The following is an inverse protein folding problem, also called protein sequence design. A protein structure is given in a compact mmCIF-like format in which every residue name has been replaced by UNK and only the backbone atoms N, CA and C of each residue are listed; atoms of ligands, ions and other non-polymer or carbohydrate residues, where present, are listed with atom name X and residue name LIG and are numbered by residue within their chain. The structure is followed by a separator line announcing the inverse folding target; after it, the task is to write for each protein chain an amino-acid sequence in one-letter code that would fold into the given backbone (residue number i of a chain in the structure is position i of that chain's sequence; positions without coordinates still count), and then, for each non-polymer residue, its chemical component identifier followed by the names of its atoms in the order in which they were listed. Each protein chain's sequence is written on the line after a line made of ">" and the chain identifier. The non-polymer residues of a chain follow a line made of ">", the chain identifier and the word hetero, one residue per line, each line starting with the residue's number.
data_IF_025470339629
#
_entry.id   IF_025470339629
#
_cell.length_a   1.000
_cell.length_b   1.000
_cell.length_c   1.000
_cell.angle_alpha   90.00
_cell.angle_beta   90.00
_cell.angle_gamma   90.00
#
_symmetry.space_group_name_H-M   'P 1'
#
loop_
_entity.id
_entity.type
_entity.pdbx_description
1 polymer ?
#
# COMPACT_ATOMS: atom_id res chain seq x y z
N UNK A 1 -35.80 11.86 13.18
CA UNK A 1 -34.57 12.09 13.40
C UNK A 1 -34.35 13.15 12.67
N UNK A 2 -33.48 14.03 12.53
CA UNK A 2 -32.86 15.47 11.54
C UNK A 2 -31.90 14.62 11.03
N UNK A 3 -31.26 14.94 9.80
CA UNK A 3 -30.34 14.76 8.56
C UNK A 3 -28.65 14.60 9.80
N UNK A 4 -28.97 15.47 10.31
CA UNK A 4 -27.90 15.74 10.44
C UNK A 4 -27.02 14.94 12.10
N UNK A 5 -28.40 14.45 12.59
CA UNK A 5 -28.25 13.30 14.06
C UNK A 5 -27.64 11.84 12.95
N UNK A 6 -28.60 11.75 12.22
CA UNK A 6 -28.35 10.35 11.36
C UNK A 6 -27.09 10.39 10.72
N UNK A 7 -26.13 11.36 10.08
CA UNK A 7 -25.08 11.58 9.95
C UNK A 7 -23.87 11.63 10.88
N UNK A 8 -24.50 11.75 12.30
CA UNK A 8 -23.38 12.38 13.33
C UNK A 8 -23.37 10.28 13.78
N UNK A 9 -24.44 9.71 14.13
CA UNK A 9 -24.91 8.75 14.55
C UNK A 9 -23.83 7.82 12.91
N UNK A 10 -23.88 8.02 11.81
CA UNK A 10 -22.84 7.04 11.01
C UNK A 10 -21.81 7.18 10.85
N UNK A 11 -21.06 7.84 11.74
CA UNK A 11 -19.82 8.15 12.26
C UNK A 11 -19.30 7.09 13.32
N UNK A 12 -20.20 7.25 13.61
CA UNK A 12 -20.16 5.99 15.31
C UNK A 12 -19.01 5.05 15.47
N UNK A 13 -19.44 4.03 14.62
CA UNK A 13 -18.39 2.69 13.77
C UNK A 13 -17.01 3.08 13.18
N UNK A 14 -16.95 4.24 12.92
CA UNK A 14 -15.71 4.71 12.91
C UNK A 14 -14.93 5.35 13.60
N UNK A 15 -15.28 6.50 14.81
CA UNK A 15 -14.86 6.80 15.86
C UNK A 15 -14.78 5.81 16.82
N UNK A 16 -15.77 5.02 16.85
CA UNK A 16 -15.12 3.60 18.17
C UNK A 16 -13.77 2.92 17.51
N UNK A 17 -13.36 3.12 16.07
CA UNK A 17 -12.41 2.04 15.80
C UNK A 17 -11.16 3.08 16.43
N UNK A 18 -11.17 3.99 15.82
CA UNK A 18 -9.80 5.56 16.00
C UNK A 18 -10.10 5.31 17.78
N UNK A 19 -11.22 5.35 18.43
CA UNK A 19 -11.16 5.39 20.19
C UNK A 19 -10.48 3.94 20.58
N UNK A 20 -10.69 3.05 19.94
CA UNK A 20 -10.03 1.14 20.47
C UNK A 20 -8.97 1.08 20.43
N UNK A 21 -8.43 1.69 18.91
CA UNK A 21 -6.53 1.48 18.57
C UNK A 21 -5.77 2.70 18.23
N UNK A 22 -6.57 3.78 19.05
CA UNK A 22 -5.54 4.91 18.87
C UNK A 22 -5.42 5.06 20.66
N UNK A 23 -6.87 5.03 20.87
CA UNK A 23 -6.92 5.28 22.66
C UNK A 23 -6.41 4.81 23.42
N UNK A 24 -7.66 3.12 23.19
CA UNK A 24 -7.28 2.34 23.79
C UNK A 24 -5.98 1.04 23.99
N UNK A 25 -5.25 1.52 22.73
CA UNK A 25 -4.48 0.64 21.78
C UNK A 25 -5.21 -1.17 21.66
N UNK A 26 -6.03 -1.12 21.44
CA UNK A 26 -6.74 -2.64 21.21
C UNK A 26 -5.76 -3.06 19.97
N UNK A 27 -5.63 -4.13 19.65
CA UNK A 27 -5.51 -4.99 18.55
C UNK A 27 -6.94 -5.05 17.63
N UNK A 28 -6.88 -4.58 16.43
CA UNK A 28 -7.64 -4.76 15.32
C UNK A 28 -8.38 -5.54 15.46
N UNK A 29 -8.00 -7.19 15.57
CA UNK A 29 -8.79 -8.25 16.25
C UNK A 29 -9.77 -8.32 17.02
N UNK A 30 -9.46 -7.32 18.30
CA UNK A 30 -10.91 -6.70 19.42
C UNK A 30 -11.31 -5.54 18.67
N UNK A 31 -11.37 -4.56 18.51
CA UNK A 31 -11.65 -3.38 18.26
C UNK A 31 -12.73 -3.35 17.08
N UNK A 32 -12.69 -4.23 15.55
CA UNK A 32 -13.41 -4.28 14.60
C UNK A 32 -14.31 -5.22 14.94
N UNK A 33 -14.98 -6.02 15.33
CA UNK A 33 -16.10 -6.91 16.33
C UNK A 33 -16.81 -5.57 16.76
N UNK A 34 -16.80 -4.80 17.49
CA UNK A 34 -17.14 -3.91 18.42
C UNK A 34 -17.39 -2.51 17.65
N UNK A 35 -16.78 -2.24 16.46
CA UNK A 35 -17.32 -1.44 14.85
C UNK A 35 -18.86 -2.17 14.53
N UNK A 36 -18.23 -3.54 13.54
CA UNK A 36 -19.26 -3.99 13.52
C UNK A 36 -20.72 -4.11 14.28
N UNK A 37 -20.34 -4.42 15.44
CA UNK A 37 -21.65 -4.16 16.84
C UNK A 37 -22.42 -3.09 16.72
N UNK A 38 -21.62 -1.85 16.23
CA UNK A 38 -22.68 -0.73 16.89
C UNK A 38 -22.62 -0.24 15.35
N UNK A 39 -22.19 -0.79 13.82
CA UNK A 39 -23.04 -0.64 12.71
C UNK A 39 -24.38 -1.63 12.79
N UNK A 40 -24.52 -2.83 13.46
CA UNK A 40 -25.07 -3.49 13.02
C UNK A 40 -26.43 -3.00 14.15
N UNK A 41 -25.77 -2.81 15.07
CA UNK A 41 -27.07 -2.13 15.71
C UNK A 41 -27.56 -0.48 15.26
N UNK A 42 -26.84 0.06 15.27
CA UNK A 42 -27.60 1.34 14.18
C UNK A 42 -28.12 0.74 12.85
N UNK A 43 -28.16 -0.27 12.25
CA UNK A 43 -28.93 -1.00 11.20
C UNK A 43 -29.96 -1.36 11.26
N UNK A 44 -29.89 -1.90 12.78
CA UNK A 44 -30.98 -2.70 12.96
C UNK A 44 -32.39 -1.79 13.99
N UNK A 45 -31.99 -0.72 14.78
CA UNK A 45 -32.22 0.11 15.70
C UNK A 45 -32.75 1.45 15.28
N UNK A 46 -31.77 2.03 14.36
CA UNK A 46 -32.10 3.95 13.98
C UNK A 46 -32.79 4.13 12.51
N UNK A 47 -31.62 2.65 11.46
CA UNK A 47 -32.61 2.62 10.34
C UNK A 47 -33.68 1.82 9.92
N UNK A 48 -33.77 0.88 10.84
CA UNK A 48 -34.99 0.28 10.95
C UNK A 48 -34.84 -1.44 9.67
N UNK A 49 -33.72 -1.49 9.32
CA UNK A 49 -33.29 -2.33 8.38
C UNK A 49 -33.58 -3.47 9.08
N UNK A 50 -34.29 -4.26 8.05
CA UNK A 50 -35.01 -6.14 8.61
C UNK A 50 -33.61 -6.55 8.93
N UNK A 51 -33.67 -7.11 9.80
CA UNK A 51 -32.48 -8.54 10.25
C UNK A 51 -32.31 -9.22 9.10
N UNK A 52 -32.90 -9.99 8.23
CA UNK A 52 -32.69 -10.19 6.84
C UNK A 52 -31.80 -10.03 6.66
N UNK A 53 -31.34 -8.30 5.52
CA UNK A 53 -30.58 -7.77 5.24
C UNK A 53 -29.37 -7.99 5.82
N UNK A 54 -29.38 -7.37 6.99
CA UNK A 54 -28.50 -7.15 7.81
C UNK A 54 -27.45 -8.44 7.96
N UNK A 55 -28.39 -10.03 8.30
CA UNK A 55 -27.44 -10.51 8.14
C UNK A 55 -26.89 -11.57 6.86
N UNK A 56 -27.84 -10.67 5.53
CA UNK A 56 -27.16 -10.98 3.96
C UNK A 56 -25.73 -10.24 4.12
N UNK A 57 -25.96 -8.70 4.60
CA UNK A 57 -24.83 -7.75 4.60
C UNK A 57 -24.06 -8.25 4.97
N UNK A 58 -23.98 -8.73 6.44
CA UNK A 58 -22.89 -9.82 6.88
C UNK A 58 -22.27 -10.78 6.49
N UNK A 59 -22.96 -11.47 5.71
CA UNK A 59 -22.86 -12.54 4.44
C UNK A 59 -21.71 -12.39 3.71
N UNK A 60 -22.42 -11.22 2.97
CA UNK A 60 -21.49 -10.57 1.93
C UNK A 60 -20.25 -10.05 2.23
N UNK A 61 -20.09 -9.41 3.30
CA UNK A 61 -18.67 -8.98 4.23
C UNK A 61 -18.03 -9.99 4.31
N UNK A 62 -18.33 -11.23 5.37
CA UNK A 62 -17.21 -12.52 5.03
C UNK A 62 -16.70 -12.61 3.56
N UNK A 63 -18.12 -12.65 2.57
CA UNK A 63 -17.20 -13.04 1.30
C UNK A 63 -15.70 -11.93 0.23
N UNK A 64 -16.44 -10.92 0.70
CA UNK A 64 -15.19 -9.48 0.94
C UNK A 64 -14.37 -9.86 1.20
N UNK A 65 -14.40 -10.05 2.57
CA UNK A 65 -13.02 -10.24 3.34
C UNK A 65 -12.22 -11.65 2.79
N UNK A 66 -12.70 -12.62 2.54
CA UNK A 66 -12.10 -13.82 1.90
C UNK A 66 -11.25 -13.58 0.46
N UNK A 67 -12.02 -12.80 -0.39
CA UNK A 67 -11.37 -12.34 -1.05
C UNK A 67 -10.13 -11.69 -1.27
N UNK A 68 -9.81 -10.54 -0.20
CA UNK A 68 -8.86 -9.72 0.29
C UNK A 68 -7.91 -10.32 0.89
N UNK A 69 -8.60 -11.74 1.87
CA UNK A 69 -7.35 -12.40 2.56
C UNK A 69 -6.51 -13.14 1.41
N UNK A 70 -7.26 -13.76 0.56
CA UNK A 70 -6.57 -14.32 -0.71
C UNK A 70 -5.78 -13.68 -1.69
N UNK A 71 -5.82 -11.95 -1.15
CA UNK A 71 -4.97 -11.20 -1.92
C UNK A 71 -3.72 -11.25 -0.97
N UNK A 72 -3.91 -11.26 0.14
CA UNK A 72 -2.77 -10.86 1.02
C UNK A 72 -2.06 -12.03 1.56
N UNK A 73 -2.53 -13.39 1.35
CA UNK A 73 -2.15 -14.92 1.24
C UNK A 73 -1.37 -14.73 0.08
N UNK A 74 -1.72 -14.99 -1.06
CA UNK A 74 -0.59 -14.64 -2.50
C UNK A 74 0.96 -13.77 -2.08
N UNK A 75 0.38 -12.30 -1.61
CA UNK A 75 1.42 -11.57 -1.86
C UNK A 75 2.27 -12.27 -0.46
N UNK A 76 1.85 -12.32 0.47
CA UNK A 76 2.73 -12.99 1.55
C UNK A 76 3.48 -14.37 1.56
N UNK A 77 3.12 -15.20 0.28
CA UNK A 77 3.39 -16.45 0.17
C UNK A 77 4.78 -16.03 -0.67
N UNK A 78 4.36 -14.90 -1.58
CA UNK A 78 5.24 -14.19 -2.50
C UNK A 78 6.89 -14.05 -1.75
N UNK A 79 6.47 -13.41 -0.44
CA UNK A 79 7.28 -12.56 0.10
C UNK A 79 8.22 -13.85 0.82
N UNK A 80 7.55 -14.69 1.66
CA UNK A 80 7.69 -15.61 2.53
C UNK A 80 8.56 -16.89 1.65
N UNK A 81 8.28 -16.75 0.26
CA UNK A 81 9.11 -17.21 -0.66
C UNK A 81 10.59 -17.03 -0.84
N UNK A 82 10.54 -15.68 -0.96
CA UNK A 82 11.83 -15.11 -1.42
C UNK A 82 12.56 -14.85 -0.41
N UNK A 83 12.50 -14.51 0.87
CA UNK A 83 13.06 -14.96 1.94
C UNK A 83 13.59 -16.47 2.81
N UNK A 84 13.23 -17.35 2.34
CA UNK A 84 13.46 -18.51 2.49
C UNK A 84 14.45 -19.37 1.98
N UNK A 85 14.80 -18.23 -0.01
CA UNK A 85 15.19 -18.91 -0.58
C UNK A 85 16.12 -18.50 -0.28
N UNK A 86 16.25 -16.75 0.09
CA UNK A 86 17.57 -16.26 0.49
C UNK A 86 17.50 -15.05 -0.86
N UNK A 87 16.67 -14.92 -1.48
CA UNK A 87 16.80 -13.82 -2.56
C UNK A 87 16.36 -12.69 -2.01
N UNK A 88 15.41 -12.57 -1.07
CA UNK A 88 15.19 -11.51 -0.62
C UNK A 88 16.69 -10.75 0.17
N UNK A 89 17.62 -11.76 0.88
CA UNK A 89 19.27 -11.29 1.37
C UNK A 89 19.96 -10.78 0.13
N UNK A 90 19.59 -11.22 -1.18
CA UNK A 90 20.58 -10.85 -1.95
C UNK A 90 20.32 -9.30 -2.08
N UNK A 91 19.04 -9.29 -2.65
CA UNK A 91 18.62 -7.80 -2.69
C UNK A 91 18.79 -6.75 -1.55
N UNK A 92 19.05 -7.10 -0.11
CA UNK A 92 18.74 -6.61 0.95
C UNK A 92 20.73 -5.92 0.75
N UNK A 93 21.77 -6.93 0.08
CA UNK A 93 23.11 -6.97 -0.19
C UNK A 93 23.13 -5.60 -1.33
N UNK A 94 22.08 -6.05 -2.14
CA UNK A 94 22.33 -4.92 -3.40
C UNK A 94 21.81 -3.57 -2.92
N UNK A 95 21.30 -3.22 -1.80
CA UNK A 95 21.00 -1.67 -1.35
C UNK A 95 22.19 -1.02 -0.32
N UNK A 96 23.02 -1.99 -0.13
CA UNK A 96 24.10 -1.75 0.74
C UNK A 96 25.51 -0.80 -0.27
N UNK A 97 25.88 -1.33 -1.45
CA UNK A 97 26.23 -1.16 -2.21
C UNK A 97 25.98 -0.16 -3.08
N UNK A 98 24.89 0.87 -3.39
CA UNK A 98 24.25 1.78 -3.59
C UNK A 98 24.77 2.62 -3.50
N UNK A 99 24.83 3.20 -1.90
CA UNK A 99 25.32 4.08 -1.68
C UNK A 99 25.80 4.45 0.24
N UNK A 100 26.66 5.16 0.38
CA UNK A 100 27.60 4.98 1.99
C UNK A 100 26.61 6.04 2.63
N UNK A 101 25.71 6.71 2.16
CA UNK A 101 24.86 7.36 2.80
C UNK A 101 23.62 7.14 2.92
N UNK A 102 23.01 7.28 4.59
CA UNK A 102 21.84 7.01 5.00
C UNK A 102 20.78 7.51 4.47
N UNK A 103 20.94 8.69 4.32
CA UNK A 103 19.37 9.30 3.53
C UNK A 103 19.06 9.11 2.80
N UNK A 104 20.34 8.78 1.17
CA UNK A 104 19.88 7.99 0.18
C UNK A 104 19.49 6.68 0.10
N UNK A 105 20.27 5.98 1.08
CA UNK A 105 19.06 4.66 1.49
C UNK A 105 17.68 4.69 1.97
N UNK A 106 17.46 5.29 2.72
CA UNK A 106 16.04 5.55 3.31
C UNK A 106 15.10 5.56 2.28
N UNK A 107 15.55 6.83 1.52
CA UNK A 107 14.77 7.05 0.15
C UNK A 107 14.75 5.97 -1.05
N UNK A 108 15.61 4.98 -1.30
CA UNK A 108 15.91 4.02 -2.15
C UNK A 108 14.77 3.06 -1.39
N UNK A 109 14.86 2.73 -0.60
CA UNK A 109 14.39 1.33 0.65
C UNK A 109 12.91 1.81 0.53
N UNK A 110 12.48 2.49 1.95
CA UNK A 110 11.46 3.15 2.19
C UNK A 110 10.91 3.76 0.67
N UNK A 111 11.18 4.71 0.21
CA UNK A 111 10.30 5.36 -1.06
C UNK A 111 10.14 4.48 -1.94
N UNK A 112 10.93 3.93 -2.56
CA UNK A 112 10.95 3.20 -3.76
C UNK A 112 10.50 1.87 -3.39
N UNK A 113 11.21 0.95 -2.95
CA UNK A 113 10.73 -0.67 -2.42
C UNK A 113 9.80 -0.41 -2.11
N UNK A 114 9.49 0.35 -0.46
CA UNK A 114 8.96 0.30 0.05
C UNK A 114 6.81 0.69 -1.03
N UNK A 115 7.01 1.42 -1.86
CA UNK A 115 6.10 1.57 -2.56
C UNK A 115 5.63 0.56 -3.73
N UNK A 116 6.68 0.18 -4.43
CA UNK A 116 6.69 -0.73 -5.12
C UNK A 116 6.46 -1.85 -4.34
N UNK A 117 6.57 -2.48 -3.31
CA UNK A 117 5.71 -4.04 -2.37
C UNK A 117 4.50 -3.28 -2.02
N UNK A 118 3.85 -2.13 -1.20
CA UNK A 118 2.99 -1.58 -1.30
C UNK A 118 1.37 -1.60 -2.11
N UNK A 119 2.61 -1.63 -3.52
CA UNK A 119 1.71 -1.65 -4.53
C UNK A 119 0.87 -3.32 -5.17
N UNK A 120 2.45 -3.83 -5.18
CA UNK A 120 2.08 -5.26 -4.78
C UNK A 120 0.64 -6.17 -3.86
N UNK A 121 1.53 -5.65 -2.93
CA UNK A 121 0.56 -6.63 -1.13
C UNK A 121 0.11 -6.00 -0.62
N UNK A 122 0.07 -4.56 -0.80
CA UNK A 122 -0.84 -3.57 0.19
C UNK A 122 -0.89 -3.86 1.63
N UNK A 123 -1.91 -3.37 2.84
CA UNK A 123 -1.83 -3.59 3.42
C UNK A 123 -0.97 -3.47 4.79
N UNK A 124 -0.09 -2.31 4.60
CA UNK A 124 1.14 -2.51 5.40
C UNK A 124 2.52 -3.02 5.18
N UNK A 125 2.28 -4.31 4.01
CA UNK A 125 3.73 -4.57 3.52
C UNK A 125 4.58 -3.94 3.71
N UNK A 126 5.10 -3.12 3.24
CA UNK A 126 6.53 -2.17 3.47
C UNK A 126 6.71 -2.32 4.96
N UNK A 127 5.98 -1.85 6.27
CA UNK A 127 6.14 -2.03 7.37
C UNK A 127 7.07 -3.60 7.95
N UNK A 128 6.48 -4.79 7.46
CA UNK A 128 6.80 -5.58 7.44
C UNK A 128 8.40 -6.32 6.74
N UNK A 129 8.24 -5.51 5.54
CA UNK A 129 9.65 -5.91 4.53
C UNK A 129 10.95 -4.67 4.48
N UNK A 130 10.28 -3.62 4.58
CA UNK A 130 11.21 -2.34 3.87
C UNK A 130 11.95 -2.15 5.34
N UNK A 131 11.33 -2.14 6.82
CA UNK A 131 11.38 -1.76 7.92
C UNK A 131 12.60 -2.60 8.43
N UNK A 132 12.58 -3.97 8.36
CA UNK A 132 13.95 -4.63 8.45
C UNK A 132 14.97 -5.04 7.68
N UNK A 133 14.83 -4.20 6.65
CA UNK A 133 15.85 -4.60 5.49
C UNK A 133 16.31 -2.83 5.88
N UNK A 134 15.84 -2.17 6.20
CA UNK A 134 16.73 -0.78 7.11
C UNK A 134 17.12 -1.08 8.33
N UNK A 135 16.70 -1.86 8.89
CA UNK A 135 17.34 -2.42 10.53
C UNK A 135 18.35 -2.94 9.82
N UNK A 136 18.25 -4.12 9.17
CA UNK A 136 20.12 -5.25 8.62
C UNK A 136 20.99 -4.22 8.20
N UNK A 137 20.53 -3.00 7.17
CA UNK A 137 21.63 -1.88 6.88
C UNK A 137 22.38 -1.18 8.27
N UNK A 138 21.88 -1.27 9.70
CA UNK A 138 21.98 -0.38 10.31
C UNK A 138 21.71 0.49 10.68
N UNK A 139 20.58 1.00 10.38
CA UNK A 139 19.20 2.12 10.55
C UNK A 139 18.83 1.90 12.38
N UNK A 140 18.71 2.90 13.15
CA UNK A 140 18.04 2.22 14.34
C UNK A 140 16.54 1.88 14.14
N UNK A 141 16.37 1.55 14.67
CA UNK A 141 14.72 0.74 14.10
C UNK A 141 13.75 1.55 14.81
N UNK A 142 13.53 2.66 15.32
CA UNK A 142 12.98 3.14 15.49
C UNK A 142 12.58 4.56 13.99
N UNK A 143 14.45 4.66 13.99
CA UNK A 143 14.36 5.43 12.80
C UNK A 143 13.63 4.92 11.04
N UNK A 144 13.97 3.16 11.18
CA UNK A 144 13.22 2.70 10.38
C UNK A 144 11.61 2.98 10.37
N UNK A 145 11.11 2.66 11.25
CA UNK A 145 9.58 2.78 11.20
C UNK A 145 9.28 3.77 11.16
N UNK A 146 9.51 4.95 11.63
CA UNK A 146 9.00 6.43 11.11
C UNK A 146 9.25 6.45 10.10
N UNK A 147 10.61 6.36 9.16
CA UNK A 147 10.31 6.20 7.92
C UNK A 147 9.26 5.63 7.08
N UNK A 148 9.64 4.40 7.22
CA UNK A 148 8.54 3.25 6.72
C UNK A 148 7.07 4.10 6.82
N UNK A 149 6.32 3.77 8.23
CA UNK A 149 4.90 4.68 7.91
C UNK A 149 4.88 6.08 7.35
N UNK A 150 5.80 7.16 7.82
CA UNK A 150 5.50 8.54 7.09
C UNK A 150 5.36 8.46 5.30
N UNK A 151 6.33 7.25 4.87
CA UNK A 151 6.18 7.02 3.41
C UNK A 151 5.13 6.46 3.02
N UNK A 152 4.36 5.71 3.74
CA UNK A 152 3.10 5.38 3.38
C UNK A 152 1.54 5.91 2.71
N UNK A 153 2.33 7.56 3.15
CA UNK A 153 1.11 8.53 3.01
C UNK A 153 0.64 8.57 1.09
N UNK A 154 1.79 8.21 0.55
CA UNK A 154 1.51 8.27 -0.94
C UNK A 154 0.93 6.62 -1.88
N UNK A 155 1.87 5.67 -1.47
CA UNK A 155 1.55 4.72 -2.22
C UNK A 155 -0.08 3.71 -1.83
N UNK A 156 -0.05 4.25 -0.68
CA UNK A 156 -1.87 3.44 -0.18
C UNK A 156 -2.60 3.33 -0.58
N UNK A 157 -3.34 4.32 -1.55
CA UNK A 157 -4.16 4.10 -2.37
C UNK A 157 -4.28 3.51 -2.89
N UNK A 158 -3.52 3.02 -3.71
CA UNK A 158 -3.30 2.29 -5.06
C UNK A 158 -2.65 0.49 -4.54
N UNK A 159 -2.58 0.52 -2.75
CA UNK A 159 -1.88 -0.82 -2.67
C UNK A 159 -2.19 -2.01 -3.02
N UNK A 160 -2.60 -3.38 -2.59
CA UNK A 160 -2.92 -4.25 -3.12
C UNK A 160 -3.35 -4.46 -4.56
N UNK A 161 -2.56 -4.10 -5.96
CA UNK A 161 -3.38 -3.75 -7.16
C UNK A 161 -4.86 -2.97 -7.10
N UNK A 162 -4.75 -1.52 -6.30
CA UNK A 162 -5.96 -0.49 -6.16
C UNK A 162 -6.99 -1.15 -5.38
N UNK A 163 -6.70 -2.02 -4.95
CA UNK A 163 -7.93 -2.59 -4.01
C UNK A 163 -8.94 -1.67 -2.96
N UNK A 164 -8.06 -0.58 -2.25
CA UNK A 164 -8.51 1.07 -1.62
C UNK A 164 -9.65 1.31 -2.79
N UNK A 165 -9.04 1.87 -3.75
CA UNK A 165 -10.03 2.22 -4.90
C UNK A 165 -11.36 1.34 -5.71
N UNK A 166 -10.59 0.08 -5.74
CA UNK A 166 -11.57 -0.66 -6.49
C UNK A 166 -12.96 -1.75 -5.75
N UNK A 167 -12.53 -1.91 -4.42
CA UNK A 167 -13.42 -2.34 -3.81
C UNK A 167 -14.03 -1.34 -2.51
N UNK A 168 -13.04 -1.06 -2.32
CA UNK A 168 -13.39 0.50 -0.30
C UNK A 168 -14.25 1.63 -1.48
N UNK A 169 -13.55 2.38 -1.97
CA UNK A 169 -14.41 3.42 -2.43
C UNK A 169 -15.58 3.01 -3.74
N UNK A 170 -15.64 1.92 -4.07
CA UNK A 170 -16.51 1.62 -5.11
C UNK A 170 -17.47 0.71 -4.08
N UNK A 171 -17.37 0.00 -2.69
CA UNK A 171 -18.74 -0.18 -2.43
C UNK A 171 -18.86 0.72 -1.23
N UNK A 172 -18.29 1.62 -1.15
CA UNK A 172 -18.64 3.00 -0.14
C UNK A 172 -19.66 4.16 -1.18
N UNK A 173 -18.93 4.06 -2.38
CA UNK A 173 -20.14 5.06 -2.83
C UNK A 173 -21.03 4.50 -3.98
N UNK A 174 -21.30 3.15 -4.06
CA UNK A 174 -22.27 1.82 -4.80
C UNK A 174 -23.42 2.23 -4.31
N UNK A 175 -24.21 2.03 -5.44
CA UNK A 175 -26.13 1.93 -4.97
C UNK A 175 -26.80 2.98 -4.00
N UNK A 176 -26.04 4.11 -4.27
CA UNK A 176 -26.63 5.51 -3.58
C UNK A 176 -27.29 6.26 -5.40
N UNK A 177 -28.28 6.29 -4.87
CA UNK A 177 -29.29 7.39 -6.27
C UNK A 177 -28.02 7.89 -6.53
N UNK A 178 -28.37 9.12 -5.42
CA UNK A 178 -27.44 10.61 -5.46
C UNK A 178 -26.27 10.48 -6.14
N UNK A 179 -25.44 9.46 -5.91
CA UNK A 179 -23.90 9.23 -6.11
C UNK A 179 -24.17 9.07 -7.93
N UNK A 180 -24.92 7.93 -7.72
CA UNK A 180 -25.14 7.21 -9.85
C UNK A 180 -25.72 8.62 -10.28
N UNK A 181 -26.80 9.18 -9.80
CA UNK A 181 -27.16 10.55 -10.96
C UNK A 181 -25.79 11.56 -11.00
N UNK A 182 -25.34 11.91 -9.86
CA UNK A 182 -24.04 12.56 -10.08
C UNK A 182 -22.92 11.91 -10.94
N UNK A 183 -23.00 11.28 -10.70
CA UNK A 183 -22.05 10.44 -11.77
C UNK A 183 -22.55 10.39 -13.53
N UNK A 184 -23.49 10.12 -13.11
CA UNK A 184 -24.92 10.22 -14.95
C UNK A 184 -24.74 11.78 -15.28
N UNK A 185 -24.40 12.91 -14.81
CA UNK A 185 -24.45 14.13 -15.04
C UNK A 185 -23.14 14.40 -15.42
N UNK A 186 -22.34 13.65 -15.09
CA UNK A 186 -21.14 14.08 -15.65
C UNK A 186 -20.65 13.21 -16.66
N UNK A 187 -21.72 12.15 -17.48
CA UNK A 187 -21.30 11.26 -18.69
C UNK A 187 -20.73 9.91 -18.05
N UNK A 188 -20.91 9.78 -16.96
CA UNK A 188 -20.54 8.29 -16.65
C UNK A 188 -21.86 7.45 -16.12
N UNK A 189 -22.66 6.68 -17.39
CA UNK A 189 -23.64 5.75 -17.52
C UNK A 189 -23.60 4.38 -17.56
N UNK A 190 -24.08 3.65 -16.87
CA UNK A 190 -24.01 2.39 -16.43
C UNK A 190 -22.80 1.59 -15.95
N UNK A 191 -22.85 0.37 -16.54
CA UNK A 191 -21.84 -0.36 -15.72
C UNK A 191 -19.87 0.06 -15.96
N UNK A 192 -20.24 0.07 -17.55
CA UNK A 192 -18.66 0.97 -17.96
C UNK A 192 -18.93 2.27 -17.37
N UNK A 193 -19.80 3.64 -17.19
CA UNK A 193 -19.83 4.47 -16.64
C UNK A 193 -19.20 4.24 -15.20
N UNK A 194 -19.79 3.42 -15.06
CA UNK A 194 -19.22 3.24 -13.20
C UNK A 194 -17.71 3.07 -12.90
N UNK A 195 -17.24 2.26 -14.07
CA UNK A 195 -15.58 2.45 -14.02
C UNK A 195 -14.76 2.95 -14.51
N UNK A 196 -15.51 3.99 -15.52
CA UNK A 196 -15.07 5.22 -15.91
C UNK A 196 -14.90 6.38 -14.78
N UNK A 197 -15.95 6.39 -13.72
CA UNK A 197 -16.14 7.35 -12.76
C UNK A 197 -15.55 6.73 -11.07
N UNK A 198 -14.76 5.57 -11.01
CA UNK A 198 -13.89 4.73 -10.45
C UNK A 198 -12.81 5.64 -10.48
N UNK A 199 -12.16 5.70 -12.00
CA UNK A 199 -11.07 5.57 -12.56
C UNK A 199 -10.47 7.31 -12.52
N UNK A 200 -11.68 8.15 -12.83
CA UNK A 200 -11.49 9.29 -12.38
C UNK A 200 -11.08 10.10 -10.81
N UNK A 201 -11.88 9.03 -9.95
CA UNK A 201 -11.83 9.25 -8.57
C UNK A 201 -10.32 8.65 -8.52
N UNK A 202 -9.85 7.40 -9.19
CA UNK A 202 -8.10 7.58 -8.57
C UNK A 202 -7.38 8.06 -9.23
N UNK A 203 -7.77 8.62 -10.74
CA UNK A 203 -6.41 9.35 -10.67
C UNK A 203 -6.78 11.22 -9.98
N UNK A 204 -7.87 11.50 -9.60
CA UNK A 204 -7.88 12.85 -8.70
C UNK A 204 -6.32 12.67 -7.23
N UNK A 205 -6.80 11.24 -6.91
CA UNK A 205 -6.38 10.98 -5.20
C UNK A 205 -5.04 10.95 -5.86
N UNK A 206 -4.45 10.12 -7.15
CA UNK A 206 -3.04 10.11 -7.59
C UNK A 206 -2.87 11.44 -7.59
N UNK A 207 -3.45 12.48 -8.30
CA UNK A 207 -2.51 13.41 -8.51
C UNK A 207 -2.18 14.67 -6.95
N UNK A 208 -3.35 14.06 -5.86
CA UNK A 208 -3.55 15.23 -4.63
C UNK A 208 -1.76 14.03 -3.92
N UNK A 209 -1.77 12.64 -4.08
CA UNK A 209 -0.99 12.10 -3.75
C UNK A 209 0.44 12.26 -4.30
N UNK A 210 0.37 12.62 -5.86
CA UNK A 210 1.87 12.91 -6.27
C UNK A 210 2.37 14.33 -5.92
N UNK A 211 1.21 15.53 -5.61
CA UNK A 211 1.86 16.70 -4.97
C UNK A 211 2.46 16.61 -3.95
N UNK A 212 1.67 15.81 -3.15
CA UNK A 212 2.49 15.98 -1.52
C UNK A 212 3.15 15.20 -1.62
N UNK A 213 3.55 13.97 -2.51
CA UNK A 213 4.45 12.91 -2.67
C UNK A 213 5.91 13.26 -3.10
N UNK A 214 5.88 14.53 -4.09
CA UNK A 214 6.80 15.36 -4.27
C UNK A 214 7.52 15.74 -2.79
N UNK A 215 7.16 15.90 -1.71
CA UNK A 215 8.28 16.55 -0.83
C UNK A 215 7.98 15.36 0.63
N UNK A 216 7.46 14.18 0.17
CA UNK A 216 7.64 12.96 1.05
C UNK A 216 9.04 12.52 1.37
N UNK A 217 9.76 12.15 0.28
CA UNK A 217 10.91 11.73 0.87
C UNK A 217 12.02 12.87 1.31
N UNK A 218 12.05 13.76 1.29
CA UNK A 218 12.56 15.30 1.70
C UNK A 218 12.12 15.59 3.11
N UNK A 219 11.07 14.91 3.37
CA UNK A 219 10.28 15.10 4.58
C UNK A 219 10.68 13.96 5.59
N UNK A 220 10.63 13.16 5.16
CA UNK A 220 11.32 11.42 5.91
C UNK A 220 12.46 12.11 6.06
N UNK A 221 13.41 12.50 5.18
CA UNK A 221 15.23 12.77 5.55
C UNK A 221 14.96 13.54 6.60
N UNK A 222 14.32 14.95 6.43
CA UNK A 222 15.14 16.33 7.41
C UNK A 222 14.12 15.51 9.02
N UNK A 223 13.12 14.62 9.01
CA UNK A 223 12.62 14.06 10.43
C UNK A 223 13.71 13.27 11.12
N UNK A 224 14.39 12.07 9.92
CA UNK A 224 15.18 11.20 10.33
C UNK A 224 16.55 11.95 11.06
N UNK A 225 17.12 13.07 9.85
CA UNK A 225 18.14 13.32 10.45
C UNK A 225 17.94 14.60 11.82
N UNK A 226 16.81 15.38 11.59
CA UNK A 226 16.33 15.80 13.25
C UNK A 226 16.05 15.07 14.28
N UNK A 227 15.18 13.86 14.19
CA UNK A 227 15.33 12.88 15.72
C UNK A 227 16.50 11.98 15.66
N UNK A 228 17.36 11.41 15.04
CA UNK A 228 17.63 10.47 14.97
C UNK A 228 19.60 10.56 14.53
N UNK A 229 19.31 11.92 13.89
CA UNK A 229 20.80 12.37 14.33
C UNK A 229 22.18 12.50 14.93
N UNK A 230 23.06 12.59 14.79
CA UNK A 230 24.03 13.04 16.00
C UNK A 230 23.93 14.58 16.17
N UNK A 231 24.16 15.39 15.29
CA UNK A 231 23.82 16.86 15.66
C UNK A 231 22.53 16.95 15.21
N UNK A 232 20.92 16.30 14.91
CA UNK A 232 20.05 16.42 15.73
C UNK A 232 18.88 17.63 14.85
N UNK A 233 20.12 17.74 13.27
CA UNK A 233 19.50 18.75 12.88
C UNK A 233 18.36 18.34 11.50
N UNK A 234 17.70 19.09 11.18
CA UNK A 234 16.84 19.33 9.52
C UNK A 234 17.60 19.69 8.81
N UNK A 235 18.99 20.79 8.74
CA UNK A 235 19.76 20.90 7.92
C UNK A 235 20.48 20.08 7.35
N UNK A 236 20.71 19.06 7.75
CA UNK A 236 21.54 17.83 7.44
C UNK A 236 20.50 16.94 6.20
N UNK A 237 19.22 16.25 6.22
CA UNK A 237 18.65 15.89 5.98
C UNK A 237 17.91 17.06 4.28
N UNK A 238 17.77 18.27 4.46
CA UNK A 238 17.38 19.09 3.56
C UNK A 238 18.37 19.59 2.54
N UNK A 239 19.82 19.57 3.09
CA UNK A 239 21.09 19.28 1.75
C UNK A 239 20.62 18.18 0.81
N UNK A 240 19.85 17.11 1.09
CA UNK A 240 19.80 16.29 -0.07
C UNK A 240 18.53 16.09 -0.78
N UNK A 241 17.70 18.17 -0.72
CA UNK A 241 16.82 18.14 -1.16
C UNK A 241 16.70 18.06 -3.10
N UNK A 242 17.66 18.20 -3.84
CA UNK A 242 17.57 17.30 -4.79
C UNK A 242 17.25 16.34 -5.08
N UNK A 243 18.25 15.08 -4.55
CA UNK A 243 18.00 13.78 -4.81
C UNK A 243 16.79 13.32 -4.23
N UNK A 244 16.42 13.87 -3.02
CA UNK A 244 14.80 13.55 -2.83
C UNK A 244 13.26 13.73 -3.76
N UNK A 245 14.06 15.33 -4.22
CA UNK A 245 13.00 15.64 -5.18
C UNK A 245 12.98 14.59 -6.53
N UNK A 246 14.03 14.63 -6.73
CA UNK A 246 14.39 13.65 -7.76
C UNK A 246 14.06 12.44 -8.10
N UNK A 247 13.90 11.56 -6.79
CA UNK A 247 13.67 10.03 -6.14
C UNK A 247 11.45 10.44 -6.15
N UNK A 248 11.30 11.64 -5.84
CA UNK A 248 10.05 11.58 -5.88
C UNK A 248 9.75 11.44 -6.57
N UNK A 249 9.80 12.59 -7.94
CA UNK A 249 9.05 12.68 -9.02
C UNK A 249 9.67 11.37 -10.02
N UNK A 250 10.82 10.52 -9.84
CA UNK A 250 11.30 9.30 -10.69
C UNK A 250 9.53 8.22 -10.05
N UNK A 251 9.13 8.44 -8.96
CA UNK A 251 7.95 7.51 -8.53
C UNK A 251 6.79 8.13 -9.73
N UNK A 252 6.80 9.47 -9.08
CA UNK A 252 5.44 10.35 -9.21
C UNK A 252 4.67 10.00 -10.13
N UNK A 253 5.94 10.25 -11.01
CA UNK A 253 5.44 10.63 -12.53
C UNK A 253 4.86 9.25 -13.48
N UNK A 254 5.45 8.08 -13.50
CA UNK A 254 5.34 7.16 -13.74
C UNK A 254 3.96 6.11 -13.19
N UNK A 255 4.10 6.69 -11.83
CA UNK A 255 2.35 6.35 -11.28
C UNK A 255 1.56 7.03 -11.57
N UNK A 256 1.23 8.53 -11.81
CA UNK A 256 0.40 9.29 -12.81
C UNK A 256 0.08 8.97 -13.92
N UNK A 257 0.77 8.34 -14.63
CA UNK A 257 0.81 8.83 -15.81
C UNK A 257 0.29 6.61 -15.99
N UNK A 258 0.53 6.24 -15.49
CA UNK A 258 -0.23 4.75 -14.40
C UNK A 258 -1.53 5.20 -14.56
N UNK A 259 -1.75 5.50 -13.17
CA UNK A 259 -3.24 6.30 -12.78
C UNK A 259 -4.29 6.64 -13.88
N UNK A 260 -3.93 7.59 -14.72
CA UNK A 260 -4.35 8.15 -16.13
C UNK A 260 -4.75 7.03 -17.23
N UNK A 261 -3.46 6.43 -17.66
CA UNK A 261 -3.42 5.21 -18.75
C UNK A 261 -3.99 4.05 -18.70
N UNK A 262 -3.66 3.29 -17.45
CA UNK A 262 -4.44 2.41 -16.68
C UNK A 262 -5.03 2.00 -15.39
N UNK A 263 -5.46 3.06 -15.17
CA UNK A 263 -6.65 2.98 -14.06
C UNK A 263 -6.12 3.06 -12.52
N UNK A 264 -6.47 2.84 -11.58
CA UNK A 264 -6.05 2.99 -10.20
C UNK A 264 -5.39 1.42 -9.95
N UNK A 265 -5.20 0.68 -10.29
CA UNK A 265 -4.71 -1.18 -10.54
C UNK A 265 -3.26 -0.85 -10.25
N UNK A 266 -2.76 -0.48 -10.86
CA UNK A 266 -0.83 -0.48 -11.20
C UNK A 266 -0.02 1.10 -10.31
N UNK A 267 -1.02 2.35 -10.13
CA UNK A 267 0.33 3.21 -9.71
C UNK A 267 1.38 3.24 -8.96
N UNK A 268 1.22 3.00 -7.60
CA UNK A 268 2.48 2.22 -6.82
C UNK A 268 2.88 1.25 -7.66
N UNK A 269 2.79 -0.13 -7.66
CA UNK A 269 3.74 -0.76 -8.03
C UNK A 269 4.35 -0.32 -9.76
N UNK A 270 3.71 0.28 -10.49
CA UNK A 270 4.77 0.89 -11.44
C UNK A 270 5.67 2.12 -11.40
N UNK A 271 4.87 2.77 -10.34
CA UNK A 271 6.02 4.10 -9.76
C UNK A 271 7.04 3.35 -9.14
N UNK A 272 6.86 2.43 -8.26
CA UNK A 272 7.75 2.15 -7.94
C UNK A 272 8.93 1.88 -8.29
N UNK A 273 8.44 0.57 -8.93
CA UNK A 273 9.47 -0.49 -9.96
C UNK A 273 10.01 0.76 -11.03
N UNK A 274 9.32 1.71 -11.61
CA UNK A 274 10.33 2.71 -12.06
C UNK A 274 11.15 3.27 -11.70
N UNK A 275 10.91 4.27 -10.90
CA UNK A 275 11.70 4.93 -10.00
C UNK A 275 12.76 3.98 -9.15
N UNK A 276 12.43 2.96 -8.35
CA UNK A 276 13.71 2.21 -7.88
C UNK A 276 14.61 2.09 -9.22
N UNK A 277 14.39 1.63 -10.55
CA UNK A 277 15.29 1.19 -11.85
C UNK A 277 16.48 2.92 -11.92
N UNK A 278 15.46 4.09 -12.27
CA UNK A 278 16.09 5.32 -12.49
C UNK A 278 17.00 5.16 -11.34
N UNK A 279 16.15 6.21 -10.48
CA UNK A 279 17.15 6.03 -8.85
C UNK A 279 18.25 5.73 -8.46
N UNK A 280 18.30 4.15 -8.15
CA UNK A 280 19.18 3.26 -8.22
C UNK A 280 20.47 3.54 -9.24
N UNK A 281 20.03 3.32 -10.96
CA UNK A 281 20.86 3.80 -11.37
C UNK A 281 21.68 5.11 -11.51
N UNK A 282 20.75 6.43 -11.50
CA UNK A 282 21.19 7.63 -10.96
C UNK A 282 22.24 7.16 -9.81
N UNK A 283 22.14 6.85 -8.55
CA UNK A 283 22.66 7.17 -7.32
C UNK A 283 24.00 6.08 -7.67
N UNK A 284 24.03 4.85 -8.38
CA UNK A 284 25.46 4.04 -8.72
C UNK A 284 26.11 5.20 -9.95
N UNK A 285 26.19 5.99 -10.26
CA UNK A 285 26.61 6.86 -11.19
C UNK A 285 26.95 8.20 -10.62
N UNK A 286 26.91 8.18 -9.12
CA UNK A 286 26.53 9.25 -8.08
C UNK A 286 25.53 10.81 -8.78
N UNK A 287 24.77 10.36 -9.34
CA UNK A 287 24.07 11.51 -9.71
C UNK A 287 23.83 12.27 -8.75
N UNK A 288 23.52 12.99 -8.43
CA UNK A 288 22.31 14.29 -7.58
C UNK A 288 23.07 13.51 -5.67
N UNK A 289 23.70 12.40 -5.68
CA UNK A 289 23.93 11.85 -4.73
C UNK A 289 25.25 13.17 -3.83
N UNK A 290 25.01 13.49 -2.25
CA UNK A 290 25.68 14.34 -1.94
C UNK A 290 26.98 13.77 -1.57
N UNK A 291 28.41 15.02 -1.79
CA UNK A 291 29.51 14.70 -1.62
C UNK A 291 29.98 14.22 0.10
N UNK A 292 28.98 15.00 0.92
CA UNK A 292 29.10 14.49 2.33
C UNK A 292 28.43 13.22 2.21
N UNK A 293 29.00 12.35 3.10
CA UNK A 293 27.59 11.47 3.63
C UNK A 293 27.33 11.29 4.82
N UNK A 294 26.32 10.91 5.61
CA UNK A 294 25.23 11.28 6.47
C UNK A 294 24.75 9.81 7.10
N UNK A 295 24.79 9.46 8.14
CA UNK A 295 24.90 8.42 9.25
C UNK A 295 24.49 9.29 10.96
N UNK A 296 24.26 7.73 11.30
CA UNK A 296 23.33 7.86 12.66
C UNK A 296 24.38 7.85 13.84
N UNK A 297 25.98 7.96 13.40
CA UNK A 297 26.85 8.10 14.54
C UNK A 297 27.37 6.85 14.92
N UNK A 298 27.85 6.76 15.89
CA UNK A 298 28.54 5.28 16.50
C UNK A 298 26.78 4.59 17.63
N UNK A 299 26.76 3.38 16.78
CA UNK A 299 25.46 3.04 17.64
C UNK A 299 25.80 2.02 19.22
N UNK A 300 26.41 2.65 19.42
CA UNK A 300 27.13 2.25 21.37
C UNK A 300 26.43 3.71 22.25
N UNK A 301 26.60 4.70 21.20
CA UNK A 301 25.66 6.05 21.79
C UNK A 301 24.19 6.05 21.41
N UNK A 302 23.21 4.89 20.94
CA UNK A 302 22.09 5.23 20.86
C UNK A 302 21.39 5.17 22.07
N UNK A 303 20.05 6.18 21.99
CA UNK A 303 19.16 5.89 23.43
C UNK A 303 18.79 4.42 22.64
N UNK A 304 18.15 3.90 24.40
CA UNK A 304 17.39 2.57 24.34
C UNK A 304 16.26 2.89 23.65
N UNK A 305 15.75 3.77 23.66
CA UNK A 305 14.26 3.69 22.88
C UNK A 305 14.35 3.53 21.39
N UNK A 306 15.55 3.93 20.79
CA UNK A 306 16.15 4.12 19.38
C UNK A 306 16.28 2.47 19.04
N UNK A 307 16.72 1.69 19.78
CA UNK A 307 17.28 0.19 19.65
C UNK A 307 15.89 -0.23 19.76
N UNK A 308 15.43 -1.43 18.87
CA UNK A 308 14.31 -3.14 18.87
C UNK A 308 14.61 -3.75 19.94
N UNK A 309 14.09 -4.36 20.56
CA UNK A 309 14.36 -6.19 21.00
C UNK A 309 14.56 -6.93 19.82
N UNK A 310 14.49 -6.39 18.92
CA UNK A 310 14.67 -7.47 17.53
C UNK A 310 15.67 -7.51 16.72
N UNK A 311 17.23 -8.05 16.99
CA UNK A 311 18.35 -8.77 16.63
C UNK A 311 17.64 -9.31 15.40
N UNK A 312 17.89 -8.28 14.03
CA UNK A 312 17.36 -8.41 12.69
C UNK A 312 18.50 -9.61 12.50
N UNK A 313 18.79 -10.67 13.01
CA UNK A 313 19.78 -11.31 12.63
C UNK A 313 19.70 -11.83 11.01
N UNK A 314 20.85 -11.03 10.47
CA UNK A 314 21.13 -11.72 8.87
C UNK A 314 21.08 -12.96 9.25
N UNK A 315 19.66 -13.59 8.43
CA UNK A 315 19.82 -14.74 7.81
C UNK A 315 20.53 -14.85 6.92
N UNK A 316 22.05 -15.18 6.75
CA UNK A 316 22.95 -15.60 5.85
C UNK A 316 22.45 -16.99 5.70
N UNK A 317 21.27 -17.41 4.80
CA UNK A 317 20.90 -18.58 4.66
C UNK A 317 22.08 -19.10 3.76
N UNK A 318 22.16 -20.20 3.59
CA UNK A 318 23.19 -20.60 2.53
C UNK A 318 22.29 -20.96 1.50
N UNK A 319 21.88 -20.14 0.88
CA UNK A 319 20.78 -19.88 -0.34
C UNK A 319 21.63 -20.05 -1.34
N UNK A 320 21.31 -20.52 -2.66
CA UNK A 320 21.69 -20.22 -4.01
C UNK A 320 22.16 -18.64 -4.05
N UNK A 321 23.06 -18.85 -4.33
CA UNK A 321 23.67 -17.67 -5.11
C UNK A 321 23.25 -16.87 -6.31
N UNK A 322 21.75 -16.06 -6.35
CA UNK A 322 21.13 -15.63 -7.11
C UNK A 322 21.90 -14.54 -8.01
N UNK A 323 21.56 -14.28 -9.15
CA UNK A 323 22.05 -13.19 -9.79
C UNK A 323 21.03 -12.25 -9.11
N UNK A 324 21.69 -10.90 -9.43
CA UNK A 324 20.79 -9.58 -9.07
C UNK A 324 19.25 -9.69 -9.76
N UNK A 325 19.14 -10.24 -10.78
CA UNK A 325 17.84 -10.04 -12.27
C UNK A 325 17.09 -11.13 -11.44
N UNK A 326 17.91 -12.23 -10.75
CA UNK A 326 17.17 -13.80 -10.37
C UNK A 326 16.09 -13.43 -9.06
N UNK A 327 17.03 -12.55 -8.57
CA UNK A 327 16.52 -12.31 -7.13
C UNK A 327 15.05 -11.09 -7.04
N UNK A 328 15.14 -10.57 -8.28
CA UNK A 328 14.19 -9.83 -8.67
C UNK A 328 12.72 -9.76 -8.76
N UNK A 329 13.11 -11.22 -10.13
CA UNK A 329 12.59 -12.08 -10.77
C UNK A 329 10.78 -12.16 -10.82
N UNK A 330 10.68 -12.98 -9.54
CA UNK A 330 9.43 -13.14 -8.97
C UNK A 330 8.36 -11.80 -8.96
N UNK A 331 9.30 -10.97 -8.48
CA UNK A 331 8.49 -9.95 -8.38
C UNK A 331 7.93 -8.90 -9.69
N UNK A 332 9.51 -8.91 -10.64
CA UNK A 332 9.08 -8.52 -12.30
C UNK A 332 8.11 -9.13 -12.52
N UNK A 333 8.21 -10.28 -12.77
CA UNK A 333 7.17 -11.41 -13.52
C UNK A 333 5.71 -11.04 -12.84
N UNK A 334 5.38 -11.30 -11.67
CA UNK A 334 3.86 -10.72 -11.20
C UNK A 334 3.69 -9.58 -11.67
N UNK A 335 4.38 -8.59 -11.63
CA UNK A 335 4.27 -7.14 -12.15
C UNK A 335 3.48 -6.73 -13.67
N UNK A 336 4.37 -7.75 -14.39
CA UNK A 336 3.91 -7.87 -15.83
C UNK A 336 3.10 -8.78 -15.92
N UNK A 337 2.83 -9.88 -15.13
CA UNK A 337 1.70 -10.97 -15.20
C UNK A 337 0.33 -9.71 -15.09
N UNK A 338 0.48 -9.40 -13.87
CA UNK A 338 -0.53 -7.85 -13.46
C UNK A 338 -1.19 -7.42 -14.24
N UNK A 339 0.20 -6.52 -14.94
CA UNK A 339 0.03 -5.29 -15.93
C UNK A 339 -1.06 -6.51 -16.89
N UNK A 340 -0.74 -7.58 -17.24
CA UNK A 340 -0.88 -8.23 -18.60
C UNK A 340 -2.83 -8.64 -18.66
N UNK A 341 -2.83 -8.90 -17.79
CA UNK A 341 -3.87 -9.43 -16.76
C UNK A 341 -5.17 -8.18 -17.16
N UNK A 342 -4.97 -7.36 -17.53
CA UNK A 342 -5.84 -5.92 -17.83
C UNK A 342 -5.72 -5.20 -18.34
N UNK A 343 -4.48 -5.62 -19.71
CA UNK A 343 -4.83 -5.14 -20.77
C UNK A 343 -6.25 -5.26 -21.86
N UNK A 344 -6.89 -4.33 -21.83
CA UNK A 344 -8.63 -4.39 -22.56
C UNK A 344 -8.16 -5.55 -23.83
N UNK A 345 -7.14 -5.15 -24.75
CA UNK A 345 -6.47 -5.95 -26.04
C UNK A 345 -6.16 -7.13 -25.99
N UNK A 346 -5.79 -7.51 -24.79
CA UNK A 346 -5.78 -9.21 -24.76
C UNK A 346 -6.80 -10.02 -24.17
N UNK A 347 -6.89 -11.40 -24.53
CA UNK A 347 -8.18 -12.40 -24.15
C UNK A 347 -7.79 -12.56 -22.86
N UNK A 348 -7.33 -12.41 -22.34
CA UNK A 348 -6.47 -13.00 -20.76
C UNK A 348 -7.67 -12.06 -19.88
N UNK A 349 -8.21 -11.03 -19.49
CA UNK A 349 -9.06 -10.42 -18.64
C UNK A 349 -10.13 -11.49 -19.06
N UNK A 350 -10.55 -11.79 -19.75
CA UNK A 350 -11.72 -12.77 -20.30
C UNK A 350 -11.43 -13.99 -19.96
N UNK A 351 -10.28 -15.12 -20.17
CA UNK A 351 -10.54 -16.12 -19.68
C UNK A 351 -10.11 -16.16 -18.38
N UNK A 352 -9.45 -15.64 -17.32
CA UNK A 352 -9.12 -15.35 -16.59
C UNK A 352 -11.16 -14.94 -15.32
N UNK A 353 -11.92 -14.17 -15.89
CA UNK A 353 -13.13 -13.84 -15.39
C UNK A 353 -13.64 -15.42 -15.78
N UNK A 354 -13.59 -15.86 -16.27
CA UNK A 354 -14.49 -16.95 -16.38
C UNK A 354 -15.01 -18.07 -15.48
N UNK A 355 -14.14 -17.94 -14.29
CA UNK A 355 -14.33 -18.63 -13.78
C UNK A 355 -15.09 -17.98 -12.05
N UNK A 356 -16.28 -18.10 -12.44
CA UNK A 356 -17.49 -17.66 -11.36
C UNK A 356 -17.86 -18.68 -10.08
N UNK A 357 -18.03 -18.12 -8.92
CA UNK A 357 -18.65 -18.54 -7.65
C UNK A 357 -19.33 -17.52 -7.47
N UNK A 358 -20.51 -17.94 -7.44
CA UNK A 358 -22.04 -17.07 -7.59
C UNK A 358 -22.32 -16.90 -6.28
N UNK A 359 -22.25 -15.87 -5.52
CA UNK A 359 -22.83 -15.79 -4.03
C UNK A 359 -23.99 -14.62 -4.03
N UNK A 360 -25.23 -15.26 -4.80
CA UNK A 360 -26.30 -14.64 -4.82
C UNK A 360 -27.58 -14.41 -4.19
N UNK A 361 -28.38 -13.81 -4.01
CA UNK A 361 -29.74 -13.68 -3.47
C UNK A 361 -29.65 -14.46 -2.20
N UNK A 362 -28.35 -13.49 -0.80
CA UNK A 362 -28.19 -14.26 0.14
C UNK A 362 -29.69 -14.00 0.98
N UNK A 363 -30.09 -15.11 1.34
CA UNK A 363 -30.97 -15.63 2.65
C UNK A 363 -32.24 -14.79 1.69
N UNK A 364 -32.59 -14.63 0.63
CA UNK A 364 -33.68 -14.44 -0.38
C UNK A 364 -33.60 -12.75 -0.50
N UNK A 365 -32.59 -12.32 -0.21
CA UNK A 365 -32.49 -10.92 -0.45
C UNK A 365 -31.63 -10.67 -2.09
N UNK A 366 -31.87 -8.77 -1.98
CA UNK A 366 -30.91 -8.69 -3.40
C UNK A 366 -29.49 -8.69 -3.13
N UNK A 367 -29.04 -9.20 -1.79
CA UNK A 367 -27.56 -8.89 -1.24
C UNK A 367 -27.06 -10.11 -2.17
N UNK A 368 -25.67 -9.54 -3.14
CA UNK A 368 -25.03 -10.41 -3.30
C UNK A 368 -23.46 -10.13 -3.86
N UNK A 369 -22.69 -10.93 -4.19
CA UNK A 369 -21.07 -11.17 -4.79
C UNK A 369 -21.00 -12.11 -5.25
N UNK A 370 -20.89 -12.03 -6.54
CA UNK A 370 -20.16 -13.02 -7.15
C UNK A 370 -18.69 -12.93 -7.46
N UNK A 371 -17.99 -14.15 -7.10
CA UNK A 371 -16.24 -13.81 -6.66
C UNK A 371 -15.90 -14.66 -8.27
N UNK A 372 -14.46 -14.07 -8.34
CA UNK A 372 -13.78 -14.07 -9.46
C UNK A 372 -12.49 -14.90 -8.90
N UNK A 373 -12.28 -15.51 -8.59
CA UNK A 373 -10.56 -16.23 -7.89
C UNK A 373 -9.54 -15.92 -8.70
N UNK A 374 -9.73 -16.53 -10.20
CA UNK A 374 -8.55 -16.39 -10.90
C UNK A 374 -8.56 -15.03 -11.09
N UNK A 375 -9.12 -13.88 -11.15
CA UNK A 375 -9.13 -12.66 -12.02
C UNK A 375 -8.55 -12.09 -10.60
N UNK A 376 -8.52 -12.41 -9.17
CA UNK A 376 -8.03 -11.56 -7.88
C UNK A 376 -6.30 -11.45 -8.24
N UNK A 377 -5.50 -11.40 -7.37
CA UNK A 377 -4.11 -10.49 -8.07
C UNK A 377 -3.43 -11.98 -6.75
N UNK A 378 -4.17 -11.96 -5.95
CA UNK A 378 -4.08 -13.56 -5.49
C UNK A 378 -3.25 -14.62 -6.18
N UNK A 379 -4.14 -14.85 -7.52
CA UNK A 379 -3.39 -15.97 -8.24
C UNK A 379 -2.48 -15.81 -8.73
N UNK A 380 -2.15 -14.47 -9.24
CA UNK A 380 -0.75 -14.41 -9.77
C UNK A 380 0.34 -14.02 -9.02
N UNK A 381 0.36 -13.90 -7.46
CA UNK A 381 1.51 -14.31 -6.80
C UNK A 381 1.87 -15.40 -6.21
#
# INVERSE_FOLDING_TARGET
>A
MGKSVLALLSVLPIAAVGYCLVIRRWPARRAMPVSYGIAAGLALFVWQVPAVRVAAATVKGVVVALELLFIVFGAILLLNTLEESGALSKMRRSFRDISPDRRVQVIIIAWLFGSFIEGAAGFGTPAAVAVPLLVGLGFPAMAAVVAGMIIQSTPVSFGAAGTPILIGVATGLGGHEAVISYAAGLGYEGEAGWLAFLRLIGVKVALLHAAAGTLIPLFVVALVTRFFGANRSLREGLRIWKFAVFAALAMTIPYLTVAFALGPAFPSLVGGLVGLIVVVTAAKRRWLVPTETWDFGNSDDWPAEWTGTLEVRSADHPGRDFSLLGAWSPYLLVAVLLVLTRVPSLPLKAWLMECVIPVREIFGTNIGRDVRPLFLPGTVF
#
